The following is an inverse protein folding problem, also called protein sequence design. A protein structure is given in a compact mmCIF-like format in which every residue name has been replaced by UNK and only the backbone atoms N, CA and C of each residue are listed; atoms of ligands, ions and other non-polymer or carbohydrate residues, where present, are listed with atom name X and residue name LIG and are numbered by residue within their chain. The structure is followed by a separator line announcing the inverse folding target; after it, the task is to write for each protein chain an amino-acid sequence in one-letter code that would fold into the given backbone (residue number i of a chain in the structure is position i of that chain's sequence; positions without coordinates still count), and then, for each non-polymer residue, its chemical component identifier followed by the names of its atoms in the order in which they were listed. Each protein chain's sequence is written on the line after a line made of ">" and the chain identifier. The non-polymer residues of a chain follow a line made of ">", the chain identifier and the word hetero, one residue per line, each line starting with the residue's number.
data_IF_129064973800
#
_entry.id   IF_129064973800
#
_cell.length_a   1.000
_cell.length_b   1.000
_cell.length_c   1.000
_cell.angle_alpha   90.00
_cell.angle_beta   90.00
_cell.angle_gamma   90.00
#
_symmetry.space_group_name_H-M   'P 1'
#
loop_
_entity.id
_entity.type
_entity.pdbx_description
1 polymer ?
#
# COMPACT_ATOMS: atom_id res chain seq x y z
N UNK A 1 2.65 6.16 2.10
CA UNK A 1 1.76 6.85 0.84
C UNK A 1 2.04 8.15 0.91
N UNK A 2 2.70 8.76 -0.22
CA UNK A 2 2.92 10.47 0.15
C UNK A 2 2.14 11.13 -0.55
N UNK A 3 1.21 10.78 -1.41
CA UNK A 3 0.85 11.30 -2.28
C UNK A 3 -0.69 12.09 -1.77
N UNK A 4 -1.10 13.50 -2.47
CA UNK A 4 -2.35 14.31 -1.81
C UNK A 4 -3.63 14.27 -2.82
N UNK A 5 -4.67 13.78 -2.59
CA UNK A 5 -5.80 13.71 -3.27
C UNK A 5 -6.34 14.84 -2.87
N UNK A 6 -6.83 15.63 -3.67
CA UNK A 6 -7.94 16.89 -4.04
C UNK A 6 -9.41 16.29 -4.40
N UNK A 7 -10.68 17.02 -3.63
CA UNK A 7 -11.80 16.92 -3.89
C UNK A 7 -11.84 17.98 -5.18
N UNK A 8 -12.36 17.68 -5.99
CA UNK A 8 -12.78 18.16 -7.23
C UNK A 8 -14.03 19.33 -6.96
N UNK A 9 -14.50 19.08 -6.06
CA UNK A 9 -16.08 19.89 -6.12
C UNK A 9 -15.45 20.80 -4.67
N UNK A 10 -14.66 20.57 -3.73
CA UNK A 10 -14.58 21.57 -2.69
C UNK A 10 -13.18 22.27 -2.67
N UNK A 11 -12.29 21.36 -3.31
CA UNK A 11 -10.45 21.78 -3.62
C UNK A 11 -9.93 21.58 -2.25
N UNK A 12 -10.59 21.00 -1.43
CA UNK A 12 -9.57 20.21 -0.18
C UNK A 12 -8.65 19.19 -0.62
N UNK A 13 -7.41 19.29 -0.08
CA UNK A 13 -6.65 18.27 -0.05
C UNK A 13 -6.53 17.13 1.19
N UNK A 14 -6.30 16.19 1.25
CA UNK A 14 -6.22 15.01 2.12
C UNK A 14 -5.37 14.33 1.68
N UNK A 15 -4.31 13.59 2.63
CA UNK A 15 -3.80 12.57 2.28
C UNK A 15 -4.29 11.46 1.65
N UNK A 16 -3.90 10.45 1.04
CA UNK A 16 -3.93 9.11 0.18
C UNK A 16 -4.19 7.91 1.38
N UNK A 17 -3.10 8.32 2.64
CA UNK A 17 -3.46 7.25 3.69
C UNK A 17 -4.74 7.21 3.98
N UNK A 18 -5.01 8.60 4.42
CA UNK A 18 -6.13 8.92 5.57
C UNK A 18 -7.61 8.97 4.32
N UNK A 19 -7.86 9.33 3.45
CA UNK A 19 -8.53 8.62 2.19
C UNK A 19 -8.77 7.18 2.04
N UNK A 20 -7.60 6.77 1.94
CA UNK A 20 -8.00 5.05 2.19
C UNK A 20 -7.87 4.24 3.47
N UNK A 21 -7.73 4.80 4.55
CA UNK A 21 -8.45 4.61 6.00
C UNK A 21 -10.28 4.99 6.03
N UNK A 22 -10.34 6.14 5.83
CA UNK A 22 -11.99 6.35 5.51
C UNK A 22 -12.43 5.45 4.47
N UNK A 23 -11.92 5.08 3.26
CA UNK A 23 -12.49 4.22 2.49
C UNK A 23 -13.11 2.53 2.95
N UNK A 24 -11.55 2.32 3.79
CA UNK A 24 -11.90 0.90 4.01
C UNK A 24 -12.58 1.02 5.44
N UNK A 25 -13.13 1.92 6.11
CA UNK A 25 -13.83 1.37 7.14
C UNK A 25 -15.83 1.41 6.32
N UNK A 26 -15.35 2.60 5.33
CA UNK A 26 -16.98 2.73 4.27
C UNK A 26 -17.44 1.12 4.05
N UNK A 27 -16.26 0.57 3.70
CA UNK A 27 -16.69 -0.25 2.83
C UNK A 27 -16.28 -2.33 3.58
N UNK A 28 -15.78 -2.38 4.93
CA UNK A 28 -15.47 -2.46 5.84
C UNK A 28 -17.19 -3.87 5.63
N UNK A 29 -18.11 -3.57 6.20
CA UNK A 29 -19.35 -4.36 6.57
C UNK A 29 -19.95 -4.97 5.18
N UNK A 30 -19.39 -4.14 3.84
CA UNK A 30 -19.82 -4.68 2.65
C UNK A 30 -18.61 -6.27 2.23
N UNK A 31 -17.53 -6.11 2.54
CA UNK A 31 -16.50 -6.56 2.42
C UNK A 31 -16.77 -8.07 3.75
N UNK A 32 -17.06 -8.34 4.82
CA UNK A 32 -17.31 -9.22 5.42
C UNK A 32 -18.39 -9.50 5.13
N UNK A 33 -19.77 -9.34 3.91
CA UNK A 33 -20.76 -10.15 3.41
C UNK A 33 -20.05 -11.07 2.58
N UNK A 34 -19.28 -11.04 1.83
CA UNK A 34 -18.12 -11.27 0.92
C UNK A 34 -17.54 -12.33 0.90
N UNK A 35 -16.90 -12.27 2.47
CA UNK A 35 -15.89 -13.24 2.50
C UNK A 35 -14.62 -12.11 2.80
N UNK A 36 -14.79 -11.28 2.12
CA UNK A 36 -13.01 -10.19 2.05
C UNK A 36 -12.79 -9.36 3.22
N UNK A 37 -13.20 -9.79 4.37
CA UNK A 37 -12.95 -8.68 5.74
C UNK A 37 -11.08 -8.99 5.84
N UNK A 38 -10.55 -9.95 5.65
CA UNK A 38 -9.41 -10.48 5.64
C UNK A 38 -8.38 -9.33 4.78
N UNK A 39 -8.98 -9.03 3.74
CA UNK A 39 -8.39 -8.27 2.81
C UNK A 39 -8.07 -7.07 3.04
N UNK A 40 -9.49 -6.39 3.74
CA UNK A 40 -9.77 -5.37 4.24
C UNK A 40 -8.50 -4.81 5.56
N UNK A 41 -8.53 -5.64 6.29
CA UNK A 41 -7.50 -5.93 7.48
C UNK A 41 -6.19 -5.92 7.37
N UNK A 42 -5.26 -6.57 6.00
CA UNK A 42 -4.32 -6.67 5.26
C UNK A 42 -3.85 -5.01 4.88
N UNK A 43 -4.80 -4.54 4.27
CA UNK A 43 -4.54 -3.22 3.53
C UNK A 43 -4.56 -2.27 4.28
N UNK A 44 -5.42 -2.15 5.65
CA UNK A 44 -5.63 -1.37 6.61
C UNK A 44 -4.17 -1.19 7.33
N UNK A 45 -3.49 -2.42 7.53
CA UNK A 45 -2.58 -2.73 7.89
C UNK A 45 -0.86 -1.74 7.53
N UNK A 46 -1.17 -2.30 6.04
CA UNK A 46 -0.41 -1.90 4.89
C UNK A 46 0.16 -0.22 4.83
N UNK A 47 -1.23 0.53 4.88
CA UNK A 47 -1.75 1.98 4.98
C UNK A 47 -1.06 2.53 6.34
N UNK A 48 -1.39 1.92 7.44
CA UNK A 48 -0.74 2.00 8.97
C UNK A 48 0.50 2.16 8.90
N UNK A 49 1.68 1.11 8.15
CA UNK A 49 2.56 0.96 8.36
C UNK A 49 3.64 1.67 7.66
N UNK A 50 2.43 2.75 6.63
CA UNK A 50 3.31 3.50 5.49
C UNK A 50 4.23 2.91 4.65
N UNK A 51 3.70 1.76 4.79
CA UNK A 51 4.71 0.51 3.69
C UNK A 51 4.64 0.58 1.82
N UNK A 52 5.90 1.24 1.66
CA UNK A 52 5.79 1.68 0.15
C UNK A 52 6.83 0.99 -0.19
N UNK A 53 6.83 -0.56 -0.80
CA UNK A 53 7.27 -1.22 -1.72
C UNK A 53 8.55 -0.10 -2.75
N UNK A 54 7.96 0.57 -3.54
CA UNK A 54 9.07 1.35 -4.46
C UNK A 54 9.96 2.06 -3.61
N UNK A 55 9.85 2.63 -2.31
CA UNK A 55 10.92 3.00 -1.25
C UNK A 55 11.63 1.67 -1.03
N UNK A 56 11.06 0.43 -0.82
CA UNK A 56 12.37 -0.38 -0.28
C UNK A 56 13.51 -0.97 -1.42
N UNK A 57 12.25 -0.66 -2.84
CA UNK A 57 13.18 -1.22 -3.58
C UNK A 57 14.43 0.10 -4.08
N UNK A 58 14.32 1.56 -3.76
CA UNK A 58 15.13 2.66 -3.89
C UNK A 58 15.91 2.24 -2.75
N UNK A 59 15.69 1.78 -1.74
CA UNK A 59 16.55 1.57 -0.41
C UNK A 59 17.64 0.46 -0.56
N UNK A 60 17.32 -0.87 -1.47
CA UNK A 60 18.11 -2.03 -1.79
C UNK A 60 19.11 -1.97 -2.94
N UNK A 61 18.21 -0.80 -3.85
CA UNK A 61 19.80 0.15 -4.56
C UNK A 61 20.27 1.12 -4.27
N UNK A 62 20.33 1.81 -3.09
CA UNK A 62 21.02 2.76 -2.59
C UNK A 62 22.25 1.70 -1.32
N UNK A 63 21.49 0.73 -0.38
CA UNK A 63 22.80 -0.29 0.06
C UNK A 63 23.36 -0.67 -0.81
N UNK A 64 23.56 -0.69 -2.43
CA UNK A 64 24.53 -1.01 -3.11
C UNK A 64 24.07 -2.77 -4.14
N UNK A 65 22.71 -2.66 -3.73
CA UNK A 65 22.16 -4.06 -4.68
C UNK A 65 21.90 -3.39 -6.04
N UNK A 66 22.15 -4.62 -7.01
CA UNK A 66 22.11 -4.16 -8.10
C UNK A 66 20.60 -4.03 -8.65
N UNK A 67 20.43 -4.13 -9.61
CA UNK A 67 19.28 -4.12 -10.20
C UNK A 67 19.09 -5.87 -10.46
N UNK A 68 19.50 -6.35 -11.21
CA UNK A 68 19.72 -7.54 -11.56
C UNK A 68 19.02 -8.95 -10.18
N UNK A 69 19.67 -8.19 -8.86
CA UNK A 69 19.11 -8.55 -7.81
C UNK A 69 18.54 -8.30 -6.96
N UNK A 70 17.72 -6.80 -7.67
CA UNK A 70 16.14 -6.85 -6.87
C UNK A 70 15.26 -7.58 -7.77
N UNK A 71 15.52 -8.06 -8.95
CA UNK A 71 14.78 -8.52 -9.95
C UNK A 71 15.13 -9.95 -9.57
N UNK A 72 15.85 -10.91 -8.81
CA UNK A 72 16.41 -12.13 -7.98
C UNK A 72 14.68 -12.31 -7.20
N UNK A 73 15.55 -11.66 -6.09
CA UNK A 73 15.07 -11.03 -4.72
C UNK A 73 13.39 -10.91 -5.11
N UNK A 74 12.73 -10.08 -5.77
CA UNK A 74 10.98 -10.17 -6.38
C UNK A 74 10.78 -11.31 -6.60
N UNK A 75 11.61 -12.07 -7.53
CA UNK A 75 11.28 -13.77 -8.25
C UNK A 75 11.13 -14.27 -7.00
N UNK A 76 12.08 -14.25 -5.64
CA UNK A 76 11.95 -14.91 -4.34
C UNK A 76 10.60 -14.86 -3.92
N UNK A 77 9.86 -13.91 -3.38
CA UNK A 77 8.97 -13.08 -3.25
C UNK A 77 7.82 -13.60 -3.47
N UNK A 78 7.82 -13.73 -4.61
CA UNK A 78 6.81 -13.97 -5.53
C UNK A 78 6.51 -15.65 -5.81
N UNK A 79 7.92 -16.41 -5.16
CA UNK A 79 7.56 -18.01 -5.00
C UNK A 79 7.20 -18.24 -3.89
N UNK A 80 7.45 -17.29 -2.84
CA UNK A 80 7.42 -17.68 -1.27
C UNK A 80 8.48 -18.59 -0.63
N UNK A 81 9.59 -18.02 -1.10
CA UNK A 81 10.98 -18.50 -0.62
C UNK A 81 11.76 -17.86 0.21
#
# INVERSE_FOLDING_TARGET
>A
MAGIITDVNTGDGCRLSDDTLRLLENVAVSADKVGAASAIEAIHLQVKNDHDEAQNMRDFVAEGGSLSGLVKKHCEIWAGL
#
